data_IF_320718938535
#
_entry.id   IF_320718938535
#
_cell.length_a   1.000
_cell.length_b   1.000
_cell.length_c   1.000
_cell.angle_alpha   90.00
_cell.angle_beta   90.00
_cell.angle_gamma   90.00
#
_symmetry.space_group_name_H-M   'P 1'
#
loop_
_entity.id
_entity.type
_entity.pdbx_description
1 polymer ?
#
# COMPACT_ATOMS: atom_id res chain seq x y z
N UNK A 1 -1.43 5.14 22.20
CA UNK A 1 -3.14 5.17 22.05
C UNK A 1 -2.84 5.85 20.83
N UNK A 2 -2.28 6.73 20.44
CA UNK A 2 -2.61 7.84 19.75
C UNK A 2 -1.78 7.64 18.15
N UNK A 3 -0.57 6.53 18.60
CA UNK A 3 0.00 5.82 16.71
C UNK A 3 -0.95 4.85 16.30
N UNK A 4 -1.61 4.64 16.75
CA UNK A 4 -2.95 3.57 15.80
C UNK A 4 -3.54 5.03 15.03
N UNK A 5 -4.12 5.99 15.68
CA UNK A 5 -4.66 7.27 15.14
C UNK A 5 -3.76 7.69 13.59
N UNK A 6 -2.25 8.19 14.42
CA UNK A 6 -1.56 8.81 13.30
C UNK A 6 -1.13 7.29 12.19
N UNK A 7 -1.29 6.62 12.53
CA UNK A 7 -0.45 5.42 11.52
C UNK A 7 -1.88 5.21 10.04
N UNK A 8 -3.33 5.21 10.77
CA UNK A 8 -4.19 5.49 9.97
C UNK A 8 -4.23 6.74 8.98
N UNK A 9 -3.86 7.79 9.85
CA UNK A 9 -3.97 9.07 9.28
C UNK A 9 -2.80 9.51 8.31
N UNK A 10 -2.04 8.28 8.31
CA UNK A 10 -0.39 8.79 7.44
C UNK A 10 -0.53 7.77 5.99
N UNK A 11 -1.69 6.50 6.56
CA UNK A 11 -2.19 5.55 5.19
C UNK A 11 -3.01 6.61 4.46
N UNK A 12 -3.97 7.35 4.91
CA UNK A 12 -4.68 8.11 3.99
C UNK A 12 -4.25 9.56 3.67
N UNK A 13 -3.43 10.04 4.24
CA UNK A 13 -2.05 11.08 3.70
C UNK A 13 -1.63 10.52 2.76
N UNK A 14 -0.88 9.85 2.63
CA UNK A 14 -0.31 9.39 1.14
C UNK A 14 -0.98 8.85 0.53
N UNK A 15 -2.02 8.09 0.48
CA UNK A 15 -2.91 7.34 -0.56
C UNK A 15 -3.77 8.73 -1.16
N UNK A 16 -4.73 9.75 -0.52
CA UNK A 16 -4.79 11.01 -0.67
C UNK A 16 -3.58 11.65 -1.60
N UNK A 17 -2.65 11.86 -1.24
CA UNK A 17 -1.38 12.31 -2.39
C UNK A 17 -1.17 12.31 -3.45
N UNK A 18 -0.89 10.93 -3.79
CA UNK A 18 -1.00 10.19 -4.56
C UNK A 18 -2.05 10.28 -5.75
N UNK A 19 -3.64 10.42 -5.24
CA UNK A 19 -4.12 10.62 -6.01
C UNK A 19 -4.36 12.06 -6.30
N UNK A 20 -4.21 12.85 -5.49
CA UNK A 20 -4.70 14.36 -6.05
C UNK A 20 -2.98 15.11 -7.01
N UNK A 21 -2.11 14.28 -6.68
CA UNK A 21 -0.93 14.76 -7.70
C UNK A 21 -0.59 14.42 -9.11
N UNK A 22 -1.01 12.68 -8.89
CA UNK A 22 -1.01 11.75 -9.87
C UNK A 22 -2.57 11.26 -10.42
N UNK A 23 -3.36 11.66 -10.54
CA UNK A 23 -4.69 10.66 -10.89
C UNK A 23 -4.26 10.58 -11.88
N UNK A 24 -4.01 10.34 -13.26
CA UNK A 24 -3.67 9.76 -14.67
C UNK A 24 -2.82 8.56 -14.18
N UNK A 25 -1.52 8.56 -13.58
CA UNK A 25 -0.72 7.40 -13.18
C UNK A 25 -1.88 6.05 -12.47
N UNK A 26 -2.63 6.67 -11.57
CA UNK A 26 -3.05 5.55 -10.97
C UNK A 26 -4.25 4.75 -11.57
N UNK A 27 -5.08 5.40 -12.53
CA UNK A 27 -5.79 5.04 -13.89
C UNK A 27 -5.03 4.27 -14.94
N UNK A 28 -3.93 4.42 -15.09
CA UNK A 28 -3.03 3.34 -15.80
C UNK A 28 -2.57 2.31 -15.16
N UNK A 29 -2.11 2.32 -13.59
CA UNK A 29 -2.10 1.26 -12.97
C UNK A 29 -2.88 0.66 -12.90
N UNK A 30 -4.32 0.92 -12.40
CA UNK A 30 -5.51 0.11 -12.41
C UNK A 30 -5.37 -0.76 -13.71
N UNK A 31 -5.11 -0.23 -15.03
CA UNK A 31 -5.19 -0.95 -16.23
C UNK A 31 -4.37 -2.09 -16.10
N UNK A 32 -3.06 -1.72 -15.54
CA UNK A 32 -2.15 -2.77 -15.64
C UNK A 32 -2.30 -4.02 -14.35
N UNK A 33 -3.14 -3.96 -13.45
CA UNK A 33 -3.39 -4.58 -12.18
C UNK A 33 -4.40 -5.81 -13.40
N UNK A 34 -5.61 -4.95 -13.78
CA UNK A 34 -6.32 -5.92 -14.57
C UNK A 34 -6.22 -7.03 -15.59
N UNK A 35 -4.81 -6.63 -16.20
CA UNK A 35 -4.32 -7.23 -17.34
C UNK A 35 -3.35 -8.66 -16.38
N UNK A 36 -2.96 -7.99 -15.32
CA UNK A 36 -2.19 -9.04 -14.52
C UNK A 36 -3.23 -10.56 -13.90
N UNK A 37 -2.37 -11.45 -13.62
CA UNK A 37 -2.89 -12.57 -13.38
C UNK A 37 -3.15 -12.75 -11.89
N UNK A 38 -4.55 -13.48 -11.00
CA UNK A 38 -4.77 -12.77 -9.63
C UNK A 38 -3.38 -13.45 -8.99
N UNK A 39 -3.18 -15.02 -9.86
CA UNK A 39 -2.06 -15.27 -8.61
C UNK A 39 -0.83 -14.87 -8.37
N UNK A 40 -0.45 -13.94 -9.18
CA UNK A 40 0.88 -12.94 -8.99
C UNK A 40 0.58 -11.60 -8.65
N UNK A 41 -0.34 -11.30 -8.57
CA UNK A 41 -1.52 -10.56 -7.42
C UNK A 41 -1.35 -10.69 -6.06
N UNK A 42 -1.85 -11.54 -5.68
CA UNK A 42 -1.74 -12.50 -4.55
C UNK A 42 -0.47 -12.81 -4.17
N UNK A 43 0.57 -13.40 -4.71
CA UNK A 43 2.02 -14.06 -4.12
C UNK A 43 2.49 -12.38 -3.89
N UNK A 44 2.28 -11.37 -4.64
CA UNK A 44 3.00 -9.74 -4.60
C UNK A 44 2.27 -9.37 -3.43
N UNK A 45 0.98 -9.52 -2.91
CA UNK A 45 0.30 -8.83 -1.93
C UNK A 45 1.25 -9.59 -0.61
N UNK A 46 1.26 -10.72 -0.77
CA UNK A 46 1.93 -11.43 0.71
C UNK A 46 2.76 -11.09 0.74
N UNK A 47 4.25 -10.69 0.14
CA UNK A 47 5.19 -10.82 -0.15
C UNK A 47 5.39 -9.05 0.45
N UNK A 48 4.56 -8.29 0.24
CA UNK A 48 4.45 -6.94 0.67
C UNK A 48 3.97 -6.93 1.97
N UNK A 49 3.13 -7.77 2.71
CA UNK A 49 2.78 -7.86 3.93
C UNK A 49 3.40 -8.14 4.68
N UNK A 50 4.34 -9.64 4.67
CA UNK A 50 5.16 -10.09 5.58
C UNK A 50 6.45 -9.34 5.18
N UNK A 51 6.94 -8.12 4.58
CA UNK A 51 7.53 -7.49 4.91
C UNK A 51 7.39 -6.64 5.55
N UNK A 52 6.24 -5.58 5.22
CA UNK A 52 5.33 -4.46 6.26
C UNK A 52 5.70 -4.88 7.76
N UNK A 53 5.12 -6.07 7.88
CA UNK A 53 4.76 -6.83 9.44
C UNK A 53 6.54 -6.97 9.67
N UNK A 54 7.18 -7.55 9.08
CA UNK A 54 9.13 -7.76 9.71
C UNK A 54 9.40 -6.28 9.84
N UNK A 55 8.96 -5.32 9.23
CA UNK A 55 9.45 -3.60 9.42
C UNK A 55 8.94 -3.43 10.76
N UNK A 56 7.37 -3.72 10.54
CA UNK A 56 6.85 -2.72 12.35
C UNK A 56 7.94 -3.20 13.18
N UNK A 57 7.63 -4.71 13.09
CA UNK A 57 8.09 -5.55 14.16
C UNK A 57 9.45 -5.10 15.08
N UNK A 58 10.59 -5.10 13.32
CA UNK A 58 11.97 -4.64 13.92
C UNK A 58 11.71 -3.10 14.46
N UNK A 59 10.91 -2.18 14.29
CA UNK A 59 10.68 -0.62 14.79
C UNK A 59 10.11 -0.25 15.92
N UNK A 60 9.28 -1.49 16.32
CA UNK A 60 8.73 -1.74 17.83
C UNK A 60 9.11 -2.50 18.54
N UNK A 61 10.36 -3.51 18.57
CA UNK A 61 11.39 -4.24 19.37
C UNK A 61 12.00 -3.34 19.73
#
# INVERSE_FOLDING_TARGET
>A
MNEFIIAIGLLFFIEGFFLAIFPSRIKNMLNVIKKTPENKLRSFGLFFLIIGFVIIWYIKS
#
